data_IF_029872429437
#
_entry.id   IF_029872429437
#
_cell.length_a   1.000
_cell.length_b   1.000
_cell.length_c   1.000
_cell.angle_alpha   90.00
_cell.angle_beta   90.00
_cell.angle_gamma   90.00
#
_symmetry.space_group_name_H-M   'P 1'
#
loop_
_entity.id
_entity.type
_entity.pdbx_description
1 polymer ?
#
# COMPACT_ATOMS: atom_id res chain seq x y z
N UNK A 1 21.79 1.91 -14.60
CA UNK A 1 20.57 2.16 -13.36
C UNK A 1 19.61 3.05 -13.98
N UNK A 2 18.92 2.94 -13.60
CA UNK A 2 17.49 3.88 -13.61
C UNK A 2 16.59 4.36 -12.80
N UNK A 3 15.83 5.45 -12.30
CA UNK A 3 14.51 5.99 -11.93
C UNK A 3 13.27 4.92 -11.99
N UNK A 4 12.72 4.30 -11.23
CA UNK A 4 11.23 4.03 -12.07
C UNK A 4 10.12 4.28 -10.91
N UNK A 5 8.92 5.07 -11.71
CA UNK A 5 8.02 5.71 -10.57
C UNK A 5 6.53 5.45 -11.62
N UNK A 6 5.65 5.27 -10.33
CA UNK A 6 4.28 4.76 -10.66
C UNK A 6 3.71 5.86 -9.85
N UNK A 7 2.64 5.96 -10.57
CA UNK A 7 1.29 6.62 -9.97
C UNK A 7 0.39 5.87 -9.49
N UNK A 8 -0.51 6.39 -8.62
CA UNK A 8 -1.92 5.56 -8.37
C UNK A 8 -2.76 5.52 -9.20
N UNK A 9 -2.63 6.77 -10.30
CA UNK A 9 -3.84 6.61 -11.35
C UNK A 9 -3.38 5.88 -12.89
N UNK A 10 -1.80 5.32 -12.42
CA UNK A 10 -1.24 4.39 -13.45
C UNK A 10 -0.65 5.10 -14.60
N UNK A 11 -0.15 6.13 -13.93
CA UNK A 11 1.84 7.07 -14.71
C UNK A 11 2.69 6.19 -14.52
N UNK A 12 3.15 5.67 -15.89
CA UNK A 12 4.74 4.80 -15.36
C UNK A 12 5.44 5.76 -16.06
N UNK A 13 6.62 5.82 -15.70
CA UNK A 13 8.28 6.40 -16.64
C UNK A 13 9.05 5.77 -15.59
N UNK A 14 10.69 5.42 -16.74
CA UNK A 14 11.66 5.85 -15.85
C UNK A 14 12.43 7.24 -16.59
N UNK A 15 13.45 7.03 -15.39
CA UNK A 15 14.12 8.53 -15.49
C UNK A 15 15.00 8.43 -15.30
N UNK A 16 16.74 8.50 -16.06
CA UNK A 16 18.28 8.65 -16.19
C UNK A 16 18.20 9.56 -14.79
N UNK A 17 19.73 8.98 -13.87
CA UNK A 17 19.55 9.26 -13.08
C UNK A 17 20.23 10.90 -12.48
N UNK A 18 20.72 11.08 -13.68
CA UNK A 18 20.83 12.44 -14.06
C UNK A 18 20.18 13.72 -14.11
N UNK A 19 18.90 12.79 -14.81
CA UNK A 19 17.53 13.77 -14.80
C UNK A 19 16.94 13.62 -13.39
N UNK A 20 16.77 12.53 -12.77
CA UNK A 20 16.36 12.72 -11.29
C UNK A 20 17.40 13.29 -10.35
N UNK A 21 18.26 13.52 -10.51
CA UNK A 21 19.76 14.25 -9.57
C UNK A 21 19.60 15.63 -9.99
N UNK A 22 19.12 16.54 -11.11
CA UNK A 22 18.66 17.74 -11.35
C UNK A 22 17.59 18.53 -10.68
N UNK A 23 16.80 17.07 -10.07
CA UNK A 23 15.33 17.66 -9.56
C UNK A 23 15.36 17.21 -8.00
N UNK A 24 13.96 17.75 -7.69
CA UNK A 24 13.69 17.33 -6.27
C UNK A 24 12.32 16.37 -6.48
N UNK A 25 11.90 15.23 -5.74
CA UNK A 25 11.20 14.33 -5.49
C UNK A 25 9.87 15.26 -6.23
N UNK A 26 9.23 16.33 -5.34
CA UNK A 26 8.32 16.88 -5.61
C UNK A 26 7.83 17.66 -6.82
N UNK A 27 8.82 17.81 -7.85
CA UNK A 27 8.90 18.14 -9.06
C UNK A 27 8.74 17.40 -10.30
N UNK A 28 7.94 16.16 -9.60
CA UNK A 28 7.84 14.88 -10.82
C UNK A 28 6.61 15.56 -11.43
N UNK A 29 6.64 15.43 -12.68
CA UNK A 29 5.47 15.64 -13.76
C UNK A 29 4.12 14.84 -13.54
N UNK A 30 3.46 15.88 -12.59
CA UNK A 30 1.70 15.42 -12.32
C UNK A 30 0.52 15.92 -12.78
N UNK A 31 -0.25 15.16 -12.75
CA UNK A 31 -1.80 16.08 -12.92
C UNK A 31 -2.11 16.56 -11.82
N UNK A 32 -3.43 17.09 -11.70
CA UNK A 32 -4.02 17.50 -10.42
C UNK A 32 -4.27 16.61 -9.13
N UNK A 33 -4.69 15.52 -9.43
CA UNK A 33 -4.71 14.36 -8.36
C UNK A 33 -3.35 13.30 -7.75
N UNK A 34 -2.82 13.61 -8.47
CA UNK A 34 -1.63 12.83 -8.41
C UNK A 34 -0.82 12.13 -6.97
N UNK A 35 -0.87 11.19 -6.66
CA UNK A 35 -0.20 10.67 -6.05
C UNK A 35 0.51 9.30 -6.31
N UNK A 36 2.28 9.78 -6.28
CA UNK A 36 3.30 8.67 -5.95
C UNK A 36 3.06 7.08 -5.57
N UNK A 37 3.18 6.50 -5.66
CA UNK A 37 2.95 4.86 -4.99
C UNK A 37 4.41 4.85 -5.17
N UNK A 38 5.10 4.54 -6.03
CA UNK A 38 6.56 3.74 -6.11
C UNK A 38 7.10 4.52 -6.82
N UNK A 39 8.71 4.76 -6.11
CA UNK A 39 9.72 5.36 -7.19
C UNK A 39 10.96 4.33 -6.23
N UNK A 40 11.60 3.90 -7.05
CA UNK A 40 12.77 3.25 -6.86
C UNK A 40 13.63 3.12 -8.05
N UNK A 41 15.62 3.07 -7.18
CA UNK A 41 16.51 2.66 -8.93
C UNK A 41 16.09 1.20 -8.84
N UNK A 42 16.10 1.15 -10.17
CA UNK A 42 16.11 -0.30 -10.90
C UNK A 42 17.34 -0.23 -12.15
N UNK A 43 17.34 -1.75 -12.13
CA UNK A 43 18.38 -2.36 -13.87
C UNK A 43 17.42 -2.44 -14.54
N UNK A 44 18.06 -1.96 -16.00
CA UNK A 44 17.18 -2.14 -16.97
C UNK A 44 17.09 -3.70 -17.56
N UNK A 45 17.36 -4.30 -16.93
CA UNK A 45 17.30 -6.03 -16.35
C UNK A 45 16.42 -6.41 -15.69
N UNK A 46 15.78 -5.57 -14.60
CA UNK A 46 14.76 -6.08 -13.93
C UNK A 46 13.55 -5.88 -14.61
N UNK A 47 12.37 -6.28 -13.93
CA UNK A 47 11.26 -6.21 -14.27
C UNK A 47 9.97 -4.96 -13.44
N UNK A 48 8.98 -5.11 -13.74
CA UNK A 48 8.01 -3.78 -12.98
C UNK A 48 6.81 -4.82 -12.89
N UNK A 49 6.62 -4.86 -11.60
CA UNK A 49 5.12 -5.62 -11.35
C UNK A 49 4.39 -4.50 -11.20
N UNK A 50 2.90 -4.22 -11.13
CA UNK A 50 2.15 -2.85 -11.10
C UNK A 50 0.45 -4.06 -10.61
N UNK A 51 0.15 -3.85 -9.33
CA UNK A 51 -0.86 -4.27 -8.73
C UNK A 51 -2.10 -3.70 -8.28
N UNK A 52 -3.21 -3.63 -9.24
CA UNK A 52 -4.38 -2.75 -9.28
C UNK A 52 -5.45 -3.45 -8.16
N UNK A 53 -6.37 -1.97 -7.99
CA UNK A 53 -7.44 -1.93 -6.92
C UNK A 53 -8.68 -3.35 -7.56
N UNK A 54 -8.63 -3.36 -8.84
CA UNK A 54 -9.42 -4.74 -9.32
C UNK A 54 -8.58 -6.14 -9.60
N UNK A 55 -7.87 -6.33 -8.76
CA UNK A 55 -7.45 -7.57 -8.89
C UNK A 55 -6.71 -8.36 -10.28
N UNK A 56 -5.95 -7.01 -10.53
CA UNK A 56 -5.33 -7.22 -11.66
C UNK A 56 -3.87 -6.79 -11.86
N UNK A 57 -2.82 -7.70 -12.26
CA UNK A 57 -1.40 -7.35 -12.22
C UNK A 57 -1.02 -7.28 -13.99
N UNK A 58 -0.71 -6.16 -13.56
CA UNK A 58 0.45 -5.40 -14.87
C UNK A 58 1.81 -5.77 -15.04
N UNK A 59 2.42 -6.40 -15.81
CA UNK A 59 4.26 -6.24 -15.69
C UNK A 59 4.91 -5.51 -17.31
N UNK A 60 6.03 -5.19 -17.07
CA UNK A 60 6.51 -4.29 -17.80
C UNK A 60 8.07 -4.73 -17.49
N UNK A 61 8.99 -4.93 -18.48
CA UNK A 61 10.41 -5.08 -18.23
C UNK A 61 10.65 -3.67 -18.19
N UNK A 62 12.15 -3.37 -17.00
CA UNK A 62 11.98 -2.24 -16.77
C UNK A 62 12.78 -1.01 -18.18
N UNK A 63 13.51 -1.87 -19.47
CA UNK A 63 13.98 -1.28 -20.27
C UNK A 63 13.17 -1.16 -21.58
N UNK A 64 11.48 -1.36 -21.14
CA UNK A 64 10.89 -1.14 -22.16
C UNK A 64 9.54 0.37 -21.98
N UNK A 65 10.45 0.73 -20.38
CA UNK A 65 9.35 1.79 -20.04
C UNK A 65 10.16 3.35 -20.66
N UNK A 66 9.40 4.11 -20.98
CA UNK A 66 9.60 5.45 -21.47
C UNK A 66 10.70 5.92 -21.07
N UNK A 67 11.78 6.57 -21.29
CA UNK A 67 12.96 7.30 -20.50
C UNK A 67 12.36 8.55 -20.87
N UNK A 68 11.62 9.35 -19.40
CA UNK A 68 11.18 10.31 -19.33
C UNK A 68 12.09 10.78 -18.28
N UNK A 69 12.17 12.53 -18.01
CA UNK A 69 12.45 13.20 -17.52
C UNK A 69 11.68 13.61 -16.04
N UNK A 70 11.98 13.77 -15.22
CA UNK A 70 11.83 13.80 -14.00
C UNK A 70 10.32 14.61 -13.61
N UNK A 71 10.29 15.80 -14.50
CA UNK A 71 9.30 16.57 -14.57
C UNK A 71 8.43 17.04 -15.33
N UNK A 72 8.86 15.89 -16.44
CA UNK A 72 7.54 15.32 -17.57
C UNK A 72 6.23 14.24 -16.74
N UNK A 73 5.44 14.45 -17.51
CA UNK A 73 4.61 13.56 -17.26
C UNK A 73 4.66 12.04 -17.61
N UNK A 74 4.61 10.58 -17.14
CA UNK A 74 4.70 9.56 -17.99
C UNK A 74 3.65 9.29 -18.90
N UNK A 75 3.91 8.18 -19.39
CA UNK A 75 2.77 7.22 -20.52
C UNK A 75 1.94 6.57 -19.01
N UNK A 76 0.30 6.76 -19.57
CA UNK A 76 -0.62 6.73 -18.66
C UNK A 76 -1.02 4.85 -19.04
N UNK A 77 -1.22 4.04 -18.38
CA UNK A 77 -1.15 2.59 -18.46
C UNK A 77 -2.49 2.08 -19.46
N UNK A 78 -3.37 3.32 -19.85
CA UNK A 78 -4.94 2.68 -20.47
C UNK A 78 -4.38 3.34 -22.03
N UNK A 79 -2.95 3.90 -22.16
CA UNK A 79 -2.43 3.89 -23.53
C UNK A 79 -2.03 2.68 -24.57
N UNK A 80 -1.64 1.53 -23.62
CA UNK A 80 -1.52 0.05 -24.10
C UNK A 80 -1.64 -0.78 -23.47
N UNK A 81 -2.84 -0.77 -22.19
CA UNK A 81 -3.35 -1.88 -21.40
C UNK A 81 -4.80 -1.95 -21.90
N UNK A 82 -5.61 -2.21 -22.91
CA UNK A 82 -6.98 -2.66 -23.39
C UNK A 82 -7.84 -2.61 -22.47
N UNK A 83 -7.91 -3.62 -21.20
CA UNK A 83 -8.72 -3.51 -20.71
C UNK A 83 -8.06 -3.02 -18.90
N UNK A 84 -7.89 -2.08 -19.30
CA UNK A 84 -7.28 -1.10 -17.76
C UNK A 84 -8.74 -0.05 -17.81
N UNK A 85 -9.27 -0.45 -16.80
CA UNK A 85 -10.89 0.14 -16.43
C UNK A 85 -10.73 1.60 -15.71
N UNK A 86 -11.46 2.60 -16.52
CA UNK A 86 -11.42 3.94 -16.25
C UNK A 86 -10.94 3.59 -14.70
N UNK A 87 -12.25 3.45 -13.57
CA UNK A 87 -11.67 3.03 -11.51
C UNK A 87 -10.93 2.50 -11.47
N UNK A 88 -9.91 2.38 -12.04
CA UNK A 88 -8.77 1.30 -11.73
C UNK A 88 -7.87 2.00 -11.93
N UNK A 89 -6.85 1.34 -10.33
CA UNK A 89 -5.77 2.28 -9.91
C UNK A 89 -4.76 1.60 -9.28
N UNK A 90 -3.13 1.46 -9.38
CA UNK A 90 -2.83 0.91 -8.92
C UNK A 90 -2.30 1.14 -7.72
N UNK A 91 -2.08 0.12 -6.68
CA UNK A 91 -2.29 -0.02 -5.31
C UNK A 91 -1.01 -0.42 -4.67
N UNK A 92 -0.13 -1.22 -5.17
CA UNK A 92 1.35 -1.77 -5.01
C UNK A 92 2.23 -2.05 -6.46
N UNK A 93 3.54 -1.55 -6.31
CA UNK A 93 4.27 -1.62 -7.37
C UNK A 93 5.67 -2.37 -6.48
N UNK A 94 6.53 -3.29 -7.26
CA UNK A 94 7.48 -3.35 -7.46
C UNK A 94 8.27 -3.68 -8.66
N UNK A 95 10.12 -4.03 -8.36
CA UNK A 95 10.98 -4.18 -9.15
C UNK A 95 11.35 -5.62 -8.79
N UNK A 96 11.19 -7.05 -9.45
CA UNK A 96 11.59 -8.06 -9.06
C UNK A 96 13.02 -8.90 -10.48
N UNK A 97 13.74 -9.38 -10.00
CA UNK A 97 14.87 -9.91 -10.97
C UNK A 97 14.03 -10.83 -11.74
N UNK A 98 13.47 -11.90 -10.94
CA UNK A 98 12.56 -13.27 -11.64
C UNK A 98 11.45 -13.38 -10.72
N UNK A 99 10.80 -14.22 -11.01
CA UNK A 99 9.30 -14.94 -11.28
C UNK A 99 9.18 -16.26 -10.60
N UNK A 100 10.22 -17.10 -10.78
CA UNK A 100 9.83 -18.21 -9.80
C UNK A 100 10.27 -19.07 -8.56
N UNK A 101 10.86 -17.45 -7.87
CA UNK A 101 10.86 -17.79 -6.55
C UNK A 101 9.83 -17.60 -5.81
N UNK A 102 9.76 -18.22 -4.62
CA UNK A 102 8.96 -18.89 -3.13
C UNK A 102 8.23 -17.40 -3.09
N UNK A 103 8.26 -16.55 -3.52
CA UNK A 103 7.44 -15.13 -2.91
C UNK A 103 6.10 -15.52 -2.63
N UNK A 104 5.41 -15.20 -1.97
CA UNK A 104 3.81 -15.22 -1.76
C UNK A 104 3.67 -13.66 -0.99
N UNK A 105 2.48 -13.09 -1.78
CA UNK A 105 1.73 -11.73 -1.61
C UNK A 105 0.30 -12.26 -1.05
N UNK A 106 0.24 -11.22 0.48
CA UNK A 106 -1.45 -11.39 0.59
C UNK A 106 -1.63 -9.93 -0.26
N UNK A 107 -2.99 -9.91 -0.41
CA UNK A 107 -4.38 -9.36 -0.98
C UNK A 107 -5.76 -9.09 -0.41
N UNK A 108 -5.61 -8.23 0.26
CA UNK A 108 -7.05 -8.25 1.50
C UNK A 108 -8.12 -7.25 0.48
N UNK A 109 -9.48 -7.33 0.50
CA UNK A 109 -10.68 -6.45 0.12
C UNK A 109 -11.81 -5.80 1.24
N UNK A 110 -11.80 -4.32 0.55
CA UNK A 110 -13.00 -3.56 1.16
C UNK A 110 -13.69 -4.01 1.68
N UNK A 111 -14.44 -5.31 1.06
CA UNK A 111 -15.58 -5.77 1.76
C UNK A 111 -14.95 -7.14 2.62
N UNK A 112 -13.86 -7.30 2.85
CA UNK A 112 -13.45 -8.08 3.89
C UNK A 112 -13.25 -9.59 3.41
N UNK A 113 -12.56 -9.64 2.73
CA UNK A 113 -12.15 -10.61 1.65
C UNK A 113 -10.41 -10.99 1.93
N UNK A 114 -9.55 -11.73 2.27
CA UNK A 114 -8.15 -12.26 2.01
C UNK A 114 -7.45 -13.65 1.68
N UNK A 115 -6.19 -13.30 0.61
CA UNK A 115 -5.95 -14.24 0.21
C UNK A 115 -4.66 -14.56 0.26
N UNK A 116 -3.84 -15.49 0.26
CA UNK A 116 -2.81 -15.45 -0.80
C UNK A 116 -2.36 -15.94 -1.52
N UNK A 117 -1.63 -15.68 -2.53
CA UNK A 117 -0.81 -15.44 -4.15
C UNK A 117 0.61 -15.62 -4.16
N UNK A 118 1.15 -17.03 -4.98
CA UNK A 118 2.30 -17.26 -5.34
C UNK A 118 3.06 -16.03 -6.55
N UNK A 119 4.17 -15.31 -6.60
CA UNK A 119 4.76 -14.51 -7.94
C UNK A 119 4.62 -15.45 -9.11
N UNK A 120 4.81 -17.00 -8.87
CA UNK A 120 5.46 -17.75 -10.00
C UNK A 120 3.85 -17.82 -11.39
N UNK A 121 2.58 -17.32 -10.31
CA UNK A 121 1.02 -17.51 -11.02
C UNK A 121 1.59 -15.95 -12.26
N UNK A 122 2.16 -15.68 -11.98
CA UNK A 122 1.75 -14.39 -12.67
C UNK A 122 3.98 -13.79 -13.60
N UNK A 123 3.98 -15.24 -13.85
CA UNK A 123 5.04 -15.34 -14.86
C UNK A 123 4.58 -14.67 -16.32
N UNK A 124 5.65 -14.24 -16.55
CA UNK A 124 5.66 -12.99 -18.21
C UNK A 124 4.46 -14.00 -18.93
N UNK A 125 3.51 -13.38 -19.23
CA UNK A 125 2.77 -13.76 -20.48
C UNK A 125 2.54 -13.15 -21.84
N UNK A 126 2.42 -13.94 -22.90
CA UNK A 126 2.73 -13.67 -23.92
C UNK A 126 1.92 -11.59 -24.81
N UNK A 127 0.48 -11.76 -23.99
CA UNK A 127 -0.10 -10.50 -24.37
C UNK A 127 0.57 -9.73 -23.11
N UNK A 128 1.65 -9.30 -22.18
CA UNK A 128 1.80 -8.56 -21.64
C UNK A 128 1.98 -7.07 -21.34
N UNK A 129 1.94 -6.73 -22.72
CA UNK A 129 2.04 -5.42 -23.33
C UNK A 129 0.83 -4.80 -23.64
N UNK A 130 -0.44 -5.89 -23.47
CA UNK A 130 -1.61 -4.97 -24.13
C UNK A 130 -2.68 -5.80 -23.44
N UNK A 131 -2.26 -6.82 -22.14
CA UNK A 131 -3.57 -6.85 -21.19
C UNK A 131 -2.72 -7.24 -19.78
N UNK A 132 -3.43 -6.87 -19.11
CA UNK A 132 -3.25 -7.26 -17.54
C UNK A 132 -3.70 -8.55 -17.46
N UNK A 133 -3.57 -9.30 -16.30
CA UNK A 133 -3.98 -10.88 -15.77
C UNK A 133 -4.25 -10.51 -14.53
N UNK A 134 -5.40 -11.63 -14.13
CA UNK A 134 -5.54 -11.55 -12.44
C UNK A 134 -4.89 -12.17 -11.58
N UNK A 135 -4.65 -11.58 -10.26
CA UNK A 135 -3.76 -11.94 -9.54
C UNK A 135 -5.36 -12.47 -7.89
N UNK A 136 -6.07 -11.60 -8.28
CA UNK A 136 -7.16 -11.94 -7.51
C UNK A 136 -8.66 -11.63 -7.87
N UNK A 137 -9.53 -12.67 -7.38
CA UNK A 137 -10.72 -12.50 -7.99
C UNK A 137 -11.70 -12.08 -7.12
N UNK A 138 -12.58 -10.78 -7.67
CA UNK A 138 -13.23 -9.87 -6.15
C UNK A 138 -14.50 -10.51 -6.66
N UNK A 139 -15.64 -11.43 -5.63
CA UNK A 139 -16.52 -11.73 -5.41
C UNK A 139 -18.15 -11.12 -5.92
N UNK A 140 -17.54 -9.90 -5.80
CA UNK A 140 -18.75 -8.50 -5.59
C UNK A 140 -17.94 -7.39 -6.63
N UNK A 141 -18.94 -7.12 -7.54
CA UNK A 141 -18.61 -5.88 -8.73
C UNK A 141 -18.38 -4.63 -7.77
N UNK A 142 -18.38 -4.56 -6.92
CA UNK A 142 -18.76 -3.03 -5.62
C UNK A 142 -17.20 -3.46 -5.23
N UNK A 143 -16.68 -4.65 -4.68
CA UNK A 143 -15.17 -4.59 -4.04
C UNK A 143 -14.50 -3.76 -4.77
N UNK A 144 -13.09 -4.02 -4.19
CA UNK A 144 -11.48 -3.67 -4.61
C UNK A 144 -10.73 -4.01 -3.47
N UNK A 145 -9.34 -4.16 -3.89
CA UNK A 145 -8.23 -4.71 -3.51
C UNK A 145 -7.89 -3.32 -2.75
N UNK A 146 -7.37 -3.30 -1.13
CA UNK A 146 -7.58 -2.30 -0.24
C UNK A 146 -5.69 -2.42 -0.23
N UNK A 147 -5.45 -3.23 0.09
CA UNK A 147 -3.73 -3.75 0.31
C UNK A 147 -3.54 -5.09 -0.72
N UNK A 148 -1.96 -5.04 -0.84
CA UNK A 148 -0.81 -6.43 -1.50
C UNK A 148 0.22 -5.97 -0.95
N UNK A 149 0.97 -6.94 -0.56
CA UNK A 149 2.51 -6.75 -0.79
C UNK A 149 2.62 -8.49 -0.02
N UNK A 150 4.35 -8.31 -0.48
CA UNK A 150 4.73 -9.90 -0.07
C UNK A 150 4.12 -10.03 1.30
N UNK A 151 4.35 -11.28 1.89
CA UNK A 151 4.59 -11.49 2.97
C UNK A 151 4.88 -13.31 3.19
N UNK A 152 5.69 -13.30 4.65
CA UNK A 152 6.46 -14.84 4.90
C UNK A 152 5.49 -15.18 5.70
N UNK A 153 5.84 -15.26 6.69
CA UNK A 153 4.88 -16.17 8.11
C UNK A 153 4.25 -15.09 9.07
N UNK A 154 4.40 -13.97 8.58
CA UNK A 154 4.54 -12.92 9.73
C UNK A 154 2.53 -12.76 9.78
N UNK A 155 2.33 -12.34 11.29
CA UNK A 155 0.79 -11.59 11.35
C UNK A 155 0.65 -10.33 10.28
N UNK A 156 -0.85 -10.25 10.03
CA UNK A 156 -1.29 -9.26 9.68
C UNK A 156 -2.17 -8.24 10.84
N UNK A 157 -2.03 -7.27 10.30
CA UNK A 157 -3.02 -6.38 10.78
C UNK A 157 -4.45 -5.75 9.98
N UNK A 158 -5.29 -5.57 10.22
CA UNK A 158 -6.57 -5.17 9.37
C UNK A 158 -7.12 -4.24 10.04
N UNK A 159 -7.59 -3.08 9.48
CA UNK A 159 -8.07 -2.13 10.41
C UNK A 159 -9.47 -1.50 9.40
N UNK A 160 -10.69 -1.61 10.05
CA UNK A 160 -11.67 -1.32 9.28
C UNK A 160 -11.99 0.90 9.29
N UNK A 161 -12.86 0.84 8.50
CA UNK A 161 -13.55 2.03 8.85
C UNK A 161 -13.38 2.91 9.82
N UNK A 162 -14.45 1.88 10.34
CA UNK A 162 -14.89 2.25 11.56
C UNK A 162 -14.58 2.55 12.72
N UNK A 163 -12.95 1.86 12.46
CA UNK A 163 -12.03 1.66 13.61
C UNK A 163 -12.11 0.21 14.64
N UNK A 164 -12.02 -0.80 13.97
CA UNK A 164 -12.28 -2.28 14.58
C UNK A 164 -10.63 -2.41 13.81
N UNK A 165 -9.47 -3.14 14.41
CA UNK A 165 -8.24 -3.78 14.28
C UNK A 165 -8.23 -5.71 14.61
N UNK A 166 -7.65 -6.28 13.81
CA UNK A 166 -7.96 -7.31 13.87
C UNK A 166 -6.59 -7.57 13.48
N UNK A 167 -5.97 -8.14 14.68
CA UNK A 167 -4.74 -9.12 14.02
C UNK A 167 -4.55 -10.69 14.26
N UNK A 168 -3.94 -11.43 12.99
CA UNK A 168 -4.05 -13.09 12.95
C UNK A 168 -2.67 -13.21 12.11
N UNK A 169 -2.04 -14.96 12.59
CA UNK A 169 -1.22 -14.74 11.85
C UNK A 169 -1.57 -15.16 10.09
N UNK A 170 -1.22 -14.85 9.43
CA UNK A 170 -1.23 -15.25 8.25
C UNK A 170 -0.87 -16.55 7.25
N UNK A 171 -0.45 -17.84 8.29
CA UNK A 171 -0.92 -19.20 7.74
C UNK A 171 -2.55 -19.38 8.07
N UNK A 172 -3.09 -18.58 8.59
CA UNK A 172 -4.77 -18.90 8.57
C UNK A 172 -5.20 -18.61 7.24
N UNK A 173 -4.63 -17.73 6.04
CA UNK A 173 -5.10 -17.79 4.71
C UNK A 173 -4.39 -18.90 3.82
N UNK A 174 -5.24 -19.35 3.53
CA UNK A 174 -4.85 -20.02 2.33
C UNK A 174 -4.29 -19.61 1.31
N UNK A 175 -2.75 -20.18 0.31
CA UNK A 175 -2.28 -20.32 -0.80
C UNK A 175 -3.17 -20.44 -2.10
N UNK A 176 -3.69 -19.57 -2.89
CA UNK A 176 -4.77 -20.15 -3.92
C UNK A 176 -4.36 -19.38 -5.00
N UNK A 177 -4.58 -19.79 -6.26
CA UNK A 177 -4.48 -19.55 -7.21
C UNK A 177 -4.92 -18.10 -8.14
N UNK A 178 -4.07 -17.39 -8.85
CA UNK A 178 -4.57 -16.22 -9.38
C UNK A 178 -5.80 -15.88 -9.27
N UNK A 179 -6.52 -16.54 -10.17
CA UNK A 179 -8.12 -16.84 -10.05
C UNK A 179 -9.00 -16.77 -9.37
N UNK A 180 -8.48 -17.68 -7.93
CA UNK A 180 -9.26 -17.59 -7.12
C UNK A 180 -9.65 -16.47 -5.94
N UNK A 181 -10.84 -16.34 -5.54
CA UNK A 181 -10.98 -15.55 -4.17
C UNK A 181 -10.73 -16.08 -3.57
N UNK A 182 -10.52 -14.95 -2.05
CA UNK A 182 -10.09 -15.13 -1.00
C UNK A 182 -11.18 -15.67 -0.06
N UNK A 183 -10.62 -15.73 1.20
CA UNK A 183 -11.64 -16.49 2.26
C UNK A 183 -11.80 -15.03 3.36
N UNK A 184 -13.14 -15.07 4.20
CA UNK A 184 -13.45 -13.89 4.79
C UNK A 184 -11.86 -13.73 6.05
N UNK A 185 -11.96 -12.25 5.84
CA UNK A 185 -10.87 -11.44 6.41
C UNK A 185 -11.38 -11.54 7.63
N UNK A 186 -12.14 -10.68 8.30
CA UNK A 186 -13.25 -9.86 9.07
C UNK A 186 -14.07 -9.88 9.22
N UNK A 187 -15.10 -9.82 9.82
CA UNK A 187 -16.42 -9.77 10.12
C UNK A 187 -16.76 -8.06 10.51
N UNK A 188 -17.17 -7.71 9.24
CA UNK A 188 -17.43 -6.14 9.59
C UNK A 188 -18.95 -6.58 9.42
N UNK A 189 -19.05 -5.06 10.32
CA UNK A 189 -20.88 -4.70 10.06
C UNK A 189 -21.10 -4.54 9.22
N UNK A 190 -22.29 -3.99 8.95
CA UNK A 190 -23.17 -2.92 8.35
C UNK A 190 -22.81 -1.63 8.07
N UNK A 191 -22.25 -1.29 6.98
CA UNK A 191 -21.95 0.03 6.53
C UNK A 191 -20.26 0.54 7.20
N UNK A 192 -19.69 -0.83 7.41
CA UNK A 192 -18.58 -0.85 7.54
C UNK A 192 -17.47 -1.43 6.42
N UNK A 193 -16.44 -1.22 6.58
CA UNK A 193 -14.96 -1.61 5.24
C UNK A 193 -13.94 -1.61 5.87
N UNK A 194 -13.27 -2.62 4.92
CA UNK A 194 -12.04 -2.90 5.44
C UNK A 194 -11.05 -1.18 4.56
N UNK A 195 -10.56 -1.05 5.54
CA UNK A 195 -9.68 0.29 5.12
C UNK A 195 -7.92 0.15 4.60
N UNK A 196 -7.46 -0.68 5.75
CA UNK A 196 -6.21 -0.91 5.24
C UNK A 196 -5.91 -2.17 6.11
N UNK A 197 -4.39 -3.18 5.41
CA UNK A 197 -4.19 -4.12 6.13
C UNK A 197 -2.65 -4.02 5.88
N UNK A 198 -1.76 -4.60 6.78
CA UNK A 198 -0.41 -4.49 7.15
C UNK A 198 0.17 -5.58 7.80
N UNK A 199 1.40 -5.67 7.30
CA UNK A 199 2.36 -6.85 7.99
C UNK A 199 2.87 -6.24 9.22
N UNK A 200 2.40 -6.84 10.13
CA UNK A 200 2.99 -6.69 12.25
C UNK A 200 3.89 -7.21 12.67
N UNK A 201 5.41 -6.53 11.71
CA UNK A 201 6.65 -6.33 11.73
C UNK A 201 7.35 -5.34 12.26
N UNK A 202 6.99 -4.30 12.69
CA UNK A 202 7.31 -3.47 13.70
C UNK A 202 6.52 -3.36 14.95
N UNK A 203 7.21 -2.23 15.89
CA UNK A 203 6.26 -1.96 17.41
C UNK A 203 4.78 -1.81 17.27
N UNK A 204 4.80 -0.68 16.19
CA UNK A 204 3.65 0.21 16.32
C UNK A 204 3.42 0.56 15.08
N UNK A 205 1.73 1.14 15.14
CA UNK A 205 0.77 1.42 13.55
C UNK A 205 0.21 2.88 13.89
N UNK A 206 0.68 3.52 12.82
CA UNK A 206 -0.27 4.74 12.66
C UNK A 206 -1.68 4.90 12.42
N UNK A 207 -2.65 6.01 12.71
CA UNK A 207 -3.68 6.06 11.84
C UNK A 207 -4.32 7.38 11.93
N UNK A 208 -4.70 7.68 10.95
CA UNK A 208 -4.74 9.11 10.47
C UNK A 208 -6.38 8.87 10.13
N UNK A 209 -7.34 10.29 10.81
CA UNK A 209 -8.94 10.01 10.83
C UNK A 209 -8.92 11.43 9.68
N UNK A 210 -10.39 10.78 9.09
CA UNK A 210 -10.52 12.24 7.53
C UNK A 210 -10.44 13.10 8.12
N UNK A 211 -11.18 13.74 9.76
CA UNK A 211 -11.27 14.94 10.84
C UNK A 211 -9.39 15.15 10.50
N UNK A 212 -8.81 14.57 10.45
CA UNK A 212 -7.11 14.95 10.46
C UNK A 212 -7.00 15.14 11.76
N UNK A 213 -7.13 14.03 12.62
CA UNK A 213 -6.64 13.33 14.02
C UNK A 213 -5.82 11.73 13.35
N UNK A 214 -4.56 12.13 14.31
CA UNK A 214 -3.36 11.15 13.96
C UNK A 214 -3.06 10.62 15.58
N UNK A 215 -2.65 9.46 15.50
CA UNK A 215 -2.06 8.71 16.72
C UNK A 215 -1.10 7.26 15.96
N UNK A 216 -0.50 7.37 17.18
CA UNK A 216 0.20 6.00 16.83
C UNK A 216 -0.01 5.24 18.55
N UNK A 217 0.19 3.63 17.90
CA UNK A 217 -0.60 2.60 18.58
C UNK A 217 0.73 1.41 18.91
N UNK A 218 0.81 0.97 19.61
CA UNK A 218 1.49 -0.10 20.39
C UNK A 218 1.15 -1.37 19.43
N UNK A 219 1.59 -1.89 18.72
CA UNK A 219 1.17 -3.51 17.97
C UNK A 219 0.35 -4.76 19.13
N UNK A 220 1.33 -4.14 20.92
CA UNK A 220 0.95 -5.37 21.73
C UNK A 220 -0.91 -4.57 22.25
N UNK A 221 -1.09 -3.59 22.05
CA UNK A 221 -2.69 -3.59 22.43
C UNK A 221 -3.63 -4.38 21.20
N UNK A 222 -2.80 -4.83 20.39
CA UNK A 222 -4.02 -5.70 19.23
C UNK A 222 -3.37 -7.23 19.39
N UNK A 223 -3.58 -8.02 20.44
CA UNK A 223 -3.45 -9.34 20.51
C UNK A 223 -3.44 -9.94 19.30
N UNK A 224 -2.56 -10.64 18.71
CA UNK A 224 -3.23 -11.60 17.85
C UNK A 224 -4.60 -12.74 18.09
N UNK A 225 -5.33 -13.07 17.42
CA UNK A 225 -6.48 -13.89 17.53
C UNK A 225 -6.90 -14.77 16.23
N UNK A 226 -7.72 -15.27 15.80
CA UNK A 226 -7.87 -15.50 15.08
C UNK A 226 -8.27 -14.52 13.53
N UNK A 227 -8.85 -15.47 12.75
CA UNK A 227 -9.21 -14.98 11.09
C UNK A 227 -10.76 -14.37 11.45
N UNK A 228 -11.41 -13.69 10.65
CA UNK A 228 -13.00 -13.51 10.31
C UNK A 228 -13.64 -13.22 11.65
N UNK A 229 -12.46 -12.66 12.53
CA UNK A 229 -13.47 -11.71 13.71
C UNK A 229 -13.46 -10.16 13.76
N UNK A 230 -14.34 -9.76 14.70
CA UNK A 230 -14.50 -8.64 14.16
C UNK A 230 -13.77 -8.04 14.56
N UNK A 231 -12.22 -7.95 15.79
CA UNK A 231 -11.24 -6.92 15.90
C UNK A 231 -11.91 -5.93 17.17
N UNK A 232 -10.81 -5.77 17.82
CA UNK A 232 -10.95 -4.70 19.02
C UNK A 232 -10.54 -3.02 18.04
N UNK A 233 -11.58 -2.30 19.21
CA UNK A 233 -11.82 -0.95 18.67
C UNK A 233 -10.42 -0.40 18.95
N UNK A 234 -10.22 0.78 17.54
CA UNK A 234 -8.92 1.71 17.93
C UNK A 234 -9.61 3.16 17.75
N UNK A 235 -10.87 3.19 17.73
CA UNK A 235 -11.23 4.85 17.67
C UNK A 235 -12.35 4.90 18.51
N UNK A 236 -12.59 6.03 19.44
CA UNK A 236 -13.52 5.97 20.22
C UNK A 236 -14.62 6.95 19.71
N UNK A 237 -15.66 5.80 19.53
CA UNK A 237 -17.22 6.39 18.93
C UNK A 237 -17.52 7.62 19.47
N UNK A 238 -17.99 8.49 18.40
CA UNK A 238 -18.58 9.69 18.78
C UNK A 238 -20.14 9.57 18.27
N UNK A 239 -21.13 10.32 18.95
CA UNK A 239 -22.56 10.59 18.78
C UNK A 239 -22.85 11.00 17.41
N UNK A 240 -21.77 12.22 17.40
CA UNK A 240 -21.94 13.55 16.60
C UNK A 240 -20.69 13.61 15.73
N UNK A 241 -20.39 13.32 14.55
CA UNK A 241 -19.35 13.75 13.76
C UNK A 241 -18.04 12.90 14.05
N UNK A 242 -18.29 11.33 14.08
CA UNK A 242 -17.53 10.11 14.48
C UNK A 242 -16.06 10.16 13.62
N UNK A 243 -15.20 10.06 14.28
CA UNK A 243 -13.84 9.40 13.34
C UNK A 243 -13.69 8.80 12.45
N UNK A 244 -13.79 8.05 11.37
CA UNK A 244 -13.22 7.09 10.34
C UNK A 244 -12.20 7.06 10.29
N UNK A 245 -11.55 5.94 9.78
CA UNK A 245 -10.17 5.30 9.25
C UNK A 245 -9.83 5.97 8.19
N UNK A 246 -9.24 7.23 7.86
CA UNK A 246 -8.65 7.66 6.45
C UNK A 246 -7.29 6.81 5.79
N UNK A 247 -6.52 6.67 6.62
CA UNK A 247 -5.29 6.11 6.38
C UNK A 247 -4.32 5.42 7.55
N UNK A 248 -4.09 4.21 7.41
CA UNK A 248 -3.06 3.34 8.50
C UNK A 248 -1.92 2.68 7.96
N UNK A 249 -1.03 2.33 8.92
CA UNK A 249 0.13 1.45 8.90
C UNK A 249 1.48 1.21 9.65
N UNK A 250 2.04 0.49 9.15
CA UNK A 250 2.78 0.58 10.03
C UNK A 250 4.20 1.49 10.30
N UNK A 251 4.55 1.62 11.32
CA UNK A 251 5.30 2.76 11.90
C UNK A 251 6.74 2.05 11.86
N UNK A 252 7.27 2.71 11.20
CA UNK A 252 9.12 1.97 10.22
C UNK A 252 9.64 2.50 11.83
N UNK A 253 10.76 1.36 12.16
CA UNK A 253 11.41 1.49 13.82
C UNK A 253 12.90 2.10 13.10
N UNK A 254 13.06 3.04 13.57
CA UNK A 254 14.41 3.60 13.75
C UNK A 254 15.66 2.46 14.01
N UNK A 255 15.76 1.70 12.90
CA UNK A 255 16.94 0.92 13.01
C UNK A 255 18.57 1.60 12.26
N UNK A 256 19.44 0.74 13.25
CA UNK A 256 20.91 0.79 12.85
C UNK A 256 21.22 0.03 11.21
N UNK A 257 21.14 0.14 10.59
CA UNK A 257 21.72 -0.59 9.21
C UNK A 257 23.01 -0.37 9.23
N UNK A 258 23.68 -1.08 9.93
CA UNK A 258 25.22 -1.24 9.86
C UNK A 258 25.64 -2.42 10.35
N UNK A 259 26.69 -2.95 8.93
CA UNK A 259 27.70 -3.76 9.55
C UNK A 259 28.57 -3.34 10.49
N UNK A 260 29.17 -4.32 11.28
CA UNK A 260 29.97 -3.94 12.66
C UNK A 260 31.22 -2.89 11.60
N UNK A 261 31.06 -2.21 11.06
CA UNK A 261 32.52 -1.15 10.65
C UNK A 261 31.56 -0.22 9.92
N UNK A 262 30.59 0.21 9.41
CA UNK A 262 29.90 1.46 9.27
C UNK A 262 29.24 2.51 10.53
N UNK A 263 29.24 3.43 10.03
CA UNK A 263 29.07 4.75 11.01
C UNK A 263 27.68 5.39 10.92
N UNK A 264 27.22 5.02 9.37
CA UNK A 264 26.13 5.47 8.88
C UNK A 264 24.81 5.09 9.11
N UNK A 265 24.13 5.50 10.02
CA UNK A 265 22.80 5.62 10.49
C UNK A 265 21.85 6.22 8.96
N UNK A 266 21.15 5.12 8.93
CA UNK A 266 20.19 5.36 7.62
C UNK A 266 19.38 5.66 9.08
N UNK A 267 18.35 6.72 8.82
CA UNK A 267 17.49 7.15 9.57
C UNK A 267 16.68 6.83 8.50
N UNK A 268 15.38 5.94 8.60
CA UNK A 268 14.30 5.43 8.18
C UNK A 268 13.08 6.77 9.01
N UNK A 269 13.10 7.37 8.05
CA UNK A 269 12.71 8.77 8.84
C UNK A 269 11.33 8.61 7.33
N UNK A 270 10.19 8.12 8.54
CA UNK A 270 8.92 7.87 7.83
C UNK A 270 7.82 9.57 7.94
N UNK A 271 7.69 10.36 7.17
CA UNK A 271 6.96 11.59 7.18
C UNK A 271 5.38 11.45 6.28
N UNK A 272 4.81 11.67 7.13
CA UNK A 272 3.61 11.76 6.52
C UNK A 272 2.79 13.13 6.19
N UNK A 273 2.54 13.77 4.72
CA UNK A 273 2.43 14.99 4.33
C UNK A 273 0.54 14.43 4.04
N UNK A 274 -0.23 15.35 4.61
CA UNK A 274 -1.64 15.52 4.51
C UNK A 274 -2.08 16.57 3.91
N UNK A 275 -2.78 16.85 2.83
CA UNK A 275 -3.47 17.93 2.46
C UNK A 275 -5.10 18.05 2.58
N UNK A 276 -5.47 18.78 3.39
CA UNK A 276 -6.70 18.88 4.24
C UNK A 276 -7.49 19.14 2.55
N UNK A 277 -9.37 19.24 2.79
CA UNK A 277 -9.94 19.91 2.20
C UNK A 277 -10.05 21.28 1.67
N UNK A 278 -9.13 22.13 2.47
CA UNK A 278 -8.84 23.44 1.84
C UNK A 278 -7.60 23.77 1.24
N UNK A 279 -6.77 22.19 1.02
CA UNK A 279 -5.98 22.37 0.00
C UNK A 279 -4.60 22.77 1.01
N UNK A 280 -4.84 23.08 2.22
CA UNK A 280 -3.39 23.31 3.34
C UNK A 280 -2.55 21.98 3.62
N UNK A 281 -1.55 21.94 3.43
CA UNK A 281 -0.20 20.36 3.45
C UNK A 281 0.25 20.94 4.52
N UNK A 282 0.04 19.86 5.59
CA UNK A 282 0.43 19.13 7.26
C UNK A 282 1.87 18.38 6.91
N UNK A 283 2.98 18.28 7.75
CA UNK A 283 3.68 17.28 8.02
C UNK A 283 3.87 16.85 9.15
N UNK A 284 3.81 15.60 9.09
CA UNK A 284 4.28 14.97 10.42
C UNK A 284 5.38 13.81 10.72
N UNK A 285 6.17 13.66 11.12
CA UNK A 285 7.19 12.90 11.31
C UNK A 285 6.78 11.65 12.29
N UNK A 286 6.45 10.16 11.83
CA UNK A 286 5.60 9.32 12.26
C UNK A 286 6.28 8.86 13.44
N UNK A 287 7.80 8.59 13.66
CA UNK A 287 8.48 8.45 14.29
C UNK A 287 8.70 9.65 15.68
N UNK A 288 7.76 10.58 15.92
CA UNK A 288 8.08 11.67 16.87
C UNK A 288 6.36 11.19 17.10
N UNK A 289 5.65 10.90 16.76
CA UNK A 289 4.27 10.78 18.06
C UNK A 289 5.00 9.67 18.88
N UNK A 290 4.70 10.15 20.00
CA UNK A 290 3.78 9.21 21.30
C UNK A 290 2.99 7.69 21.13
N UNK A 291 3.14 7.14 21.75
CA UNK A 291 2.29 5.93 22.16
C UNK A 291 0.84 6.40 22.71
N UNK A 292 -0.09 6.28 22.14
CA UNK A 292 -1.67 6.46 22.47
C UNK A 292 -2.28 5.26 22.95
N UNK A 293 -3.14 5.39 23.91
CA UNK A 293 -4.23 4.28 24.16
C UNK A 293 -4.86 3.96 23.27
N UNK A 294 -5.46 2.81 22.91
CA UNK A 294 -5.90 1.87 22.00
C UNK A 294 -7.26 2.55 21.71
N UNK A 295 -8.05 3.23 21.81
CA UNK A 295 -9.35 3.83 22.40
C UNK A 295 -9.62 5.27 22.34
N UNK A 296 -8.62 5.94 22.37
CA UNK A 296 -8.12 7.25 21.40
C UNK A 296 -8.34 7.56 20.26
N UNK A 297 -9.02 8.95 20.42
CA UNK A 297 -9.16 9.28 18.55
C UNK A 297 -7.87 10.15 18.27
N UNK A 298 -6.65 10.31 19.19
CA UNK A 298 -5.30 10.42 18.68
C UNK A 298 -5.48 12.12 18.75
N UNK A 299 -5.04 13.12 18.19
CA UNK A 299 -4.74 14.12 18.56
C UNK A 299 -4.43 15.19 16.61
N UNK A 300 -5.77 16.49 16.84
CA UNK A 300 -5.77 16.77 15.64
C UNK A 300 -4.01 17.46 14.80
N UNK A 301 -3.95 16.94 13.69
CA UNK A 301 -2.96 17.56 13.05
C UNK A 301 -3.20 18.23 12.29
N UNK A 302 -4.12 18.22 11.36
CA UNK A 302 -4.66 19.02 10.02
C UNK A 302 -6.71 19.20 10.30
N UNK A 303 -6.99 20.40 9.26
CA UNK A 303 -8.14 20.23 9.13
C UNK A 303 -8.78 18.93 8.52
N UNK A 304 -10.21 19.12 8.58
CA UNK A 304 -10.97 18.01 7.47
C UNK A 304 -10.00 17.57 5.99
N UNK A 305 -9.68 16.05 6.03
CA UNK A 305 -8.78 15.80 4.66
C UNK A 305 -10.12 15.33 3.58
#
# INVERSE_FOLDING_TARGET
DTYVSVTKAGYIKRTSPRSFAASTLEEIGKRDDYRLIFVQTAKTTQHLLMFTTLGNVIYRPIHELADIRWKDIGEHLSQTITNFETNEEIIYAEVVDQFDDATTYFAATRLGQIKRVERKEFSPWRTYKSKSVKYAKLKDKTDQIVAVAPIKLDDVLLISQNGYALRFNIEEVPVVGSKAAGVKAMNLKAVDALQAAFICNTSSFYLLTQRGSLKRVSIEEIPATSRAKRGLQVLRELKNKPHRVFLAGAVAEQGFVGDLFSTEVEENDQTLLVQSNKGTIYESRLQDLNLSERTSNGSFISDTI
#
